data_IF_314601757754
#
_entry.id   IF_314601757754
#
_cell.length_a   1.000
_cell.length_b   1.000
_cell.length_c   1.000
_cell.angle_alpha   90.00
_cell.angle_beta   90.00
_cell.angle_gamma   90.00
#
_symmetry.space_group_name_H-M   'P 1'
#
loop_
_entity.id
_entity.type
_entity.pdbx_description
1 polymer ?
#
# COMPACT_ATOMS: atom_id res chain seq x y z
N UNK A 1 -8.62 -10.02 7.99
CA UNK A 1 -9.93 -10.85 7.06
C UNK A 1 -8.69 -12.41 6.55
N UNK A 2 -9.49 -13.49 6.56
CA UNK A 2 -8.40 -14.71 6.26
C UNK A 2 -8.91 -15.43 5.35
N UNK A 3 -7.49 -15.80 4.26
CA UNK A 3 -7.90 -17.25 3.54
C UNK A 3 -9.43 -17.40 3.20
N UNK A 4 -9.58 -17.98 4.38
CA UNK A 4 -11.16 -19.12 5.10
C UNK A 4 -12.20 -17.95 4.47
N UNK A 5 -11.93 -16.50 4.48
CA UNK A 5 -13.43 -16.34 3.75
C UNK A 5 -13.65 -15.93 2.47
N UNK A 6 -13.12 -16.87 1.56
CA UNK A 6 -13.01 -16.73 0.18
C UNK A 6 -12.85 -18.18 -0.48
N UNK A 7 -13.91 -18.11 -1.73
CA UNK A 7 -13.81 -19.54 -2.60
C UNK A 7 -12.23 -19.57 -3.01
N UNK A 8 -11.74 -20.58 -3.40
CA UNK A 8 -10.58 -21.42 -4.27
C UNK A 8 -10.37 -19.79 -5.47
N UNK A 9 -11.80 -19.61 -6.51
CA UNK A 9 -11.87 -18.94 -7.52
C UNK A 9 -12.07 -17.97 -7.46
N UNK A 10 -12.52 -17.00 -5.54
CA UNK A 10 -12.07 -15.84 -5.33
C UNK A 10 -10.70 -15.78 -5.10
N UNK A 11 -10.10 -16.43 -4.51
CA UNK A 11 -8.49 -16.30 -4.29
C UNK A 11 -7.71 -15.87 -5.59
N UNK A 12 -8.02 -17.30 -6.35
CA UNK A 12 -7.37 -16.85 -7.53
C UNK A 12 -7.88 -15.79 -8.42
N UNK A 13 -8.66 -15.29 -8.16
CA UNK A 13 -9.57 -14.15 -9.35
C UNK A 13 -8.22 -12.61 -8.46
N UNK A 14 -7.70 -12.54 -7.44
CA UNK A 14 -7.20 -11.79 -7.05
C UNK A 14 -5.43 -11.90 -6.40
N UNK A 15 -5.55 -13.14 -6.24
CA UNK A 15 -3.99 -14.00 -5.82
C UNK A 15 -3.61 -15.15 -6.73
N UNK A 16 -3.65 -15.13 -7.80
CA UNK A 16 -3.00 -16.02 -8.21
C UNK A 16 -1.87 -16.83 -8.29
N UNK A 17 -0.98 -18.30 -8.28
CA UNK A 17 -0.48 -18.71 -8.10
C UNK A 17 1.04 -18.13 -9.19
N UNK A 18 0.82 -17.81 -10.41
CA UNK A 18 1.72 -16.77 -11.01
C UNK A 18 1.19 -15.47 -10.64
N UNK A 19 2.08 -14.34 -10.54
CA UNK A 19 2.25 -13.30 -10.59
C UNK A 19 3.26 -12.52 -11.36
N UNK A 20 2.81 -11.75 -12.41
CA UNK A 20 3.50 -10.92 -13.34
C UNK A 20 4.13 -9.53 -12.63
N UNK A 21 5.76 -10.48 -11.97
CA UNK A 21 6.29 -9.78 -11.15
C UNK A 21 6.67 -8.05 -11.64
N UNK A 22 6.86 -7.67 -12.86
CA UNK A 22 7.31 -7.09 -14.28
C UNK A 22 5.84 -5.85 -13.99
N UNK A 23 4.81 -6.53 -14.33
CA UNK A 23 3.76 -5.76 -14.00
C UNK A 23 3.39 -5.13 -13.05
N UNK A 24 3.58 -6.30 -12.15
CA UNK A 24 3.21 -5.39 -10.72
C UNK A 24 4.09 -4.54 -9.91
N UNK A 25 5.50 -4.72 -10.64
CA UNK A 25 6.43 -3.62 -9.79
C UNK A 25 5.96 -2.44 -10.82
N UNK A 26 5.70 -2.30 -12.07
CA UNK A 26 5.30 -1.25 -13.09
C UNK A 26 3.79 -0.25 -12.04
N UNK A 27 3.14 -1.06 -11.91
CA UNK A 27 1.56 -0.48 -11.55
C UNK A 27 2.00 0.31 -9.99
N UNK A 28 3.30 -0.34 -9.40
CA UNK A 28 3.23 0.27 -7.81
C UNK A 28 4.37 1.39 -8.00
N UNK A 29 5.10 1.35 -8.90
CA UNK A 29 5.56 2.28 -9.82
C UNK A 29 5.35 3.49 -9.95
N UNK A 30 3.97 3.89 -10.80
CA UNK A 30 3.50 4.51 -11.26
C UNK A 30 2.58 5.07 -9.86
N UNK A 31 2.14 4.76 -8.75
CA UNK A 31 1.44 4.88 -7.38
C UNK A 31 2.38 5.55 -6.54
N UNK A 32 2.27 6.59 -5.40
CA UNK A 32 2.72 6.50 -4.19
C UNK A 32 2.58 4.99 -3.34
N UNK A 33 3.46 4.87 -3.34
CA UNK A 33 3.43 3.19 -2.67
C UNK A 33 4.07 2.95 -1.68
N UNK A 34 3.90 2.92 -0.10
CA UNK A 34 4.68 2.65 0.97
C UNK A 34 4.71 1.68 1.95
N UNK A 35 5.94 0.94 2.19
CA UNK A 35 6.40 -0.30 2.85
C UNK A 35 6.39 -0.22 4.41
N UNK A 36 5.48 -0.58 5.06
CA UNK A 36 5.84 -0.98 6.57
C UNK A 36 6.85 -2.09 6.79
N UNK A 37 7.82 -1.67 7.82
CA UNK A 37 9.03 -3.12 7.92
C UNK A 37 8.87 -3.10 9.29
N UNK A 38 9.02 -3.97 10.12
CA UNK A 38 8.83 -4.13 11.76
C UNK A 38 10.00 -5.64 12.02
N UNK A 39 11.13 -5.23 13.06
CA UNK A 39 12.19 -6.69 12.93
C UNK A 39 12.90 -6.66 11.82
N UNK A 40 12.93 -6.22 10.84
CA UNK A 40 13.63 -6.26 9.83
C UNK A 40 12.93 -7.21 8.56
N UNK A 41 11.33 -7.47 8.51
CA UNK A 41 10.49 -7.81 7.73
C UNK A 41 9.67 -7.05 7.41
N UNK A 42 9.04 -7.01 6.73
CA UNK A 42 7.61 -6.62 5.87
C UNK A 42 6.68 -6.71 6.27
N UNK A 43 6.08 -5.92 7.00
CA UNK A 43 4.84 -6.01 7.94
C UNK A 43 4.03 -5.96 6.94
N UNK A 44 3.46 -4.78 6.11
CA UNK A 44 2.56 -4.34 5.11
C UNK A 44 3.29 -3.49 4.13
N UNK A 45 1.88 -3.26 3.15
CA UNK A 45 2.13 -2.19 2.41
C UNK A 45 0.76 -1.35 2.02
N UNK A 46 0.93 -0.12 1.47
CA UNK A 46 -0.41 0.63 0.87
C UNK A 46 0.14 1.01 -0.64
N UNK A 47 -1.03 1.48 -1.07
CA UNK A 47 -0.80 2.57 -2.23
C UNK A 47 -1.63 3.00 -1.92
N UNK A 48 -1.62 4.64 -2.95
CA UNK A 48 -2.69 5.23 -2.96
C UNK A 48 -2.50 5.67 -4.38
N UNK A 49 -3.84 5.88 -4.81
CA UNK A 49 -4.34 6.80 -6.58
C UNK A 49 -3.96 8.38 -6.15
N UNK A 50 -3.69 8.92 -7.36
CA UNK A 50 -3.48 10.62 -7.47
C UNK A 50 -4.58 11.31 -7.01
N UNK A 51 -6.34 10.74 -6.57
CA UNK A 51 -7.18 11.38 -6.06
C UNK A 51 -7.38 10.99 -4.83
N UNK A 52 -6.41 10.79 -3.81
CA UNK A 52 -6.24 10.11 -2.72
C UNK A 52 -7.09 8.59 -2.25
N UNK A 53 -7.99 7.70 -3.07
CA UNK A 53 -7.66 6.49 -2.97
C UNK A 53 -7.11 5.58 -2.82
N UNK A 54 -7.35 4.85 -1.62
CA UNK A 54 -7.12 3.47 -1.32
C UNK A 54 -6.86 2.75 -2.77
N UNK A 55 -5.82 1.93 -3.02
CA UNK A 55 -5.75 0.98 -4.30
C UNK A 55 -5.68 -0.14 -3.60
N UNK A 56 -4.61 -0.40 -2.95
CA UNK A 56 -4.62 -1.61 -2.19
C UNK A 56 -3.82 -1.19 -1.19
N UNK A 57 -4.00 -2.24 0.29
CA UNK A 57 -3.82 -2.12 1.35
C UNK A 57 -3.45 -4.15 2.15
N UNK A 58 -2.37 -3.73 2.12
CA UNK A 58 -2.51 -5.54 2.58
C UNK A 58 -1.41 -5.13 4.10
N UNK A 59 -1.44 -6.04 4.87
CA UNK A 59 -1.10 -6.46 6.03
C UNK A 59 -0.62 -8.13 6.55
N UNK A 60 0.53 -8.56 6.58
CA UNK A 60 0.96 -9.86 7.01
C UNK A 60 0.23 -10.30 8.45
N UNK A 61 -0.34 -11.34 8.02
CA UNK A 61 -1.20 -11.99 8.87
C UNK A 61 -1.00 -12.09 10.46
N UNK A 62 0.14 -12.70 10.50
CA UNK A 62 1.14 -12.71 12.09
C UNK A 62 1.04 -11.05 13.35
N UNK A 63 1.23 -9.85 11.92
CA UNK A 63 1.11 -8.75 12.79
C UNK A 63 -0.21 -7.79 12.43
N UNK A 64 -1.22 -8.83 12.33
CA UNK A 64 -2.43 -8.23 12.03
C UNK A 64 -2.99 -7.08 13.55
N UNK A 65 -3.78 -6.25 13.65
CA UNK A 65 -4.23 -5.94 15.12
C UNK A 65 -3.34 -5.08 15.69
N UNK A 66 -2.33 -5.25 15.11
CA UNK A 66 -0.99 -4.19 15.69
C UNK A 66 -1.29 -2.72 15.30
N UNK A 67 -2.01 -2.14 14.47
CA UNK A 67 -1.83 -0.38 14.17
C UNK A 67 -1.48 -0.26 12.70
N UNK A 68 -0.89 -1.50 12.15
CA UNK A 68 0.10 -1.36 10.92
C UNK A 68 -0.27 -0.84 9.65
N UNK A 69 -1.48 -1.00 9.46
CA UNK A 69 -2.68 -0.07 8.47
C UNK A 69 -2.77 1.24 8.88
N UNK A 70 -3.24 1.43 10.52
CA UNK A 70 -3.60 2.62 10.50
C UNK A 70 -1.78 3.85 10.63
N UNK A 71 -0.76 2.86 10.36
CA UNK A 71 0.78 3.53 10.64
C UNK A 71 0.70 4.19 9.36
N UNK A 72 0.48 2.78 8.52
CA UNK A 72 0.50 3.05 6.47
C UNK A 72 -0.85 4.31 6.48
N UNK A 73 -1.63 4.72 6.72
CA UNK A 73 -2.57 5.51 6.35
C UNK A 73 -2.26 6.67 7.03
N UNK A 74 -1.64 6.85 7.79
CA UNK A 74 -1.41 8.21 8.75
C UNK A 74 -0.06 8.76 7.90
N UNK A 75 0.87 7.65 7.66
CA UNK A 75 2.11 8.43 6.77
C UNK A 75 2.42 8.76 5.69
N UNK A 76 1.09 7.94 4.51
CA UNK A 76 1.07 8.07 3.54
C UNK A 76 0.21 9.24 2.97
N UNK A 77 -0.23 9.67 3.89
CA UNK A 77 -1.40 11.17 3.89
C UNK A 77 -0.31 11.93 4.17
N UNK A 78 0.01 12.30 5.06
CA UNK A 78 1.35 13.10 5.73
C UNK A 78 2.33 13.23 4.35
N UNK A 79 2.81 12.44 4.22
CA UNK A 79 4.27 12.20 2.88
C UNK A 79 3.76 13.38 1.53
N UNK A 80 1.77 12.43 1.34
CA UNK A 80 1.46 13.75 -0.04
C UNK A 80 1.15 15.15 0.54
N UNK A 81 0.88 15.36 2.02
CA UNK A 81 0.74 17.02 2.73
C UNK A 81 1.68 17.57 2.53
N UNK A 82 3.01 16.68 2.61
CA UNK A 82 4.37 17.41 2.50
C UNK A 82 5.03 18.12 1.07
N UNK A 83 4.71 16.99 0.68
CA UNK A 83 4.85 16.96 -1.09
C UNK A 83 4.23 18.02 -1.92
N UNK A 84 3.10 18.72 -1.45
CA UNK A 84 2.35 19.60 -1.75
C UNK A 84 2.17 20.86 -1.49
N UNK A 85 2.77 21.02 0.20
CA UNK A 85 3.42 22.15 0.76
C UNK A 85 4.68 22.51 -0.06
N UNK A 86 5.90 21.23 -0.36
CA UNK A 86 6.88 21.55 -0.70
C UNK A 86 6.75 22.23 -2.75
N UNK A 87 6.05 21.69 -3.13
CA UNK A 87 5.01 22.38 -4.26
C UNK A 87 4.94 23.43 -4.65
N UNK A 88 4.23 24.01 -3.35
CA UNK A 88 3.45 24.98 -3.76
C UNK A 88 4.23 26.42 -3.37
N UNK A 89 5.30 26.09 -2.19
CA UNK A 89 6.38 26.83 -1.80
C UNK A 89 7.16 27.21 -3.03
N UNK A 90 7.67 26.30 -3.72
CA UNK A 90 8.38 26.33 -5.41
C UNK A 90 7.99 27.56 -5.96
N UNK A 91 6.74 27.57 -6.24
CA UNK A 91 5.59 28.41 -7.18
C UNK A 91 5.78 29.55 -6.90
N UNK A 92 5.82 29.94 -5.81
CA UNK A 92 5.76 31.43 -5.34
C UNK A 92 7.16 32.46 -4.65
N UNK A 93 8.23 31.38 -5.04
CA UNK A 93 9.51 31.90 -4.98
C UNK A 93 9.76 32.34 -6.65
#
# INVERSE_FOLDING_TARGET
>A
MSRADYTESQLEAWAPDVIDHEQFAQHRAAKSTWVAESEDRIAGFSDLEPDGHIHMLYVQPPVQRRGVARALLLYSRRSLEREAWSASTRRRA
#
